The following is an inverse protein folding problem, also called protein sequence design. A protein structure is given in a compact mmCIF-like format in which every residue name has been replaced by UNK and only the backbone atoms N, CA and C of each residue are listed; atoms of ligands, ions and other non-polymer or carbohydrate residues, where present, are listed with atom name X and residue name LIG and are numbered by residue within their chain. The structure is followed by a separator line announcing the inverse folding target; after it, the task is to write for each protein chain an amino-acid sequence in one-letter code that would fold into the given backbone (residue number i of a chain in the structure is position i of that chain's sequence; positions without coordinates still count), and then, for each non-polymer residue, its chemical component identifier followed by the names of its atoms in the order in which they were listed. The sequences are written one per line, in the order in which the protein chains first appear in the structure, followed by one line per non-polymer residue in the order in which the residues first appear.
data_IF_626496120649
#
_entry.id   IF_626496120649
#
_cell.length_a   1.000
_cell.length_b   1.000
_cell.length_c   1.000
_cell.angle_alpha   90.00
_cell.angle_beta   90.00
_cell.angle_gamma   90.00
#
_symmetry.space_group_name_H-M   'P 1'
#
loop_
_entity.id
_entity.type
_entity.pdbx_description
1 polymer ?
#
# COMPACT_ATOMS: atom_id res chain seq x y z
N UNK A 1 25.92 5.25 -63.02
CA UNK A 1 24.73 5.36 -63.40
C UNK A 1 23.98 5.57 -62.38
N UNK A 2 23.41 6.79 -62.21
CA UNK A 2 22.49 6.98 -61.32
C UNK A 2 22.77 6.93 -59.55
N UNK A 3 23.38 7.98 -58.96
CA UNK A 3 22.31 9.06 -58.22
C UNK A 3 20.69 8.78 -57.75
N UNK A 4 20.68 9.03 -56.43
CA UNK A 4 19.56 9.73 -56.22
C UNK A 4 19.98 9.66 -54.64
N UNK A 5 20.39 10.75 -54.12
CA UNK A 5 20.45 11.56 -53.03
C UNK A 5 18.40 11.62 -52.57
N UNK A 6 18.81 11.91 -51.30
CA UNK A 6 17.67 12.75 -50.47
C UNK A 6 17.76 12.67 -48.96
N UNK A 7 18.35 13.30 -48.43
CA UNK A 7 18.23 14.12 -47.25
C UNK A 7 16.60 14.67 -47.15
N UNK A 8 16.15 13.51 -45.48
CA UNK A 8 15.32 14.81 -44.97
C UNK A 8 15.43 14.24 -43.79
N UNK A 9 16.20 15.62 -43.05
CA UNK A 9 15.75 15.68 -41.52
C UNK A 9 14.34 16.50 -41.46
N UNK A 10 13.76 16.03 -40.62
CA UNK A 10 12.34 16.51 -39.86
C UNK A 10 12.23 16.95 -38.73
N UNK A 11 12.65 17.88 -38.65
CA UNK A 11 12.90 18.80 -37.08
C UNK A 11 11.26 19.09 -36.18
N UNK A 12 10.96 18.21 -35.32
CA UNK A 12 9.66 18.03 -34.69
C UNK A 12 9.42 19.55 -34.14
N UNK A 13 8.83 20.75 -34.25
CA UNK A 13 9.19 21.96 -33.87
C UNK A 13 8.50 21.81 -32.14
N UNK A 14 9.55 22.17 -31.40
CA UNK A 14 8.66 22.76 -29.92
C UNK A 14 7.66 23.52 -29.74
N UNK A 15 6.72 23.21 -29.65
CA UNK A 15 5.32 23.96 -28.93
C UNK A 15 5.54 24.93 -27.57
N UNK A 16 5.98 26.14 -27.90
CA UNK A 16 5.50 27.44 -27.06
C UNK A 16 4.94 27.16 -26.85
N UNK A 17 4.46 27.09 -25.60
CA UNK A 17 3.05 27.58 -24.78
C UNK A 17 2.99 29.05 -24.33
N UNK A 18 2.64 30.34 -25.13
CA UNK A 18 2.76 31.58 -24.55
C UNK A 18 1.37 32.03 -24.82
N UNK A 19 0.26 31.98 -23.98
CA UNK A 19 -0.20 33.60 -23.60
C UNK A 19 -1.34 33.26 -24.68
N UNK A 20 -2.70 33.54 -23.58
CA UNK A 20 -4.21 34.16 -23.88
C UNK A 20 -4.50 34.91 -22.84
N UNK A 21 -4.47 36.13 -22.53
CA UNK A 21 -4.79 36.96 -21.22
C UNK A 21 -6.42 37.23 -22.03
N UNK A 22 -7.24 37.21 -21.06
CA UNK A 22 -8.07 38.37 -21.22
C UNK A 22 -9.55 38.23 -21.83
N UNK A 23 -10.75 37.87 -21.33
CA UNK A 23 -11.74 38.92 -21.13
C UNK A 23 -12.84 38.68 -20.47
N UNK A 24 -13.27 39.54 -19.85
CA UNK A 24 -14.41 39.39 -18.58
C UNK A 24 -15.75 39.01 -19.08
N UNK A 25 -16.91 38.65 -18.56
CA UNK A 25 -17.72 38.66 -18.24
C UNK A 25 -17.97 38.18 -16.45
N UNK A 26 -19.08 39.12 -16.24
CA UNK A 26 -19.91 39.25 -14.71
C UNK A 26 -20.81 38.37 -14.42
N UNK A 27 -20.55 37.08 -14.22
CA UNK A 27 -21.62 36.01 -13.85
C UNK A 27 -21.24 35.98 -12.04
N UNK A 28 -22.45 36.19 -11.58
CA UNK A 28 -22.49 36.11 -9.59
C UNK A 28 -22.33 34.51 -9.83
N UNK A 29 -21.31 33.78 -9.68
CA UNK A 29 -21.50 32.25 -9.22
C UNK A 29 -21.24 32.60 -7.59
N UNK A 30 -21.98 32.25 -6.73
CA UNK A 30 -22.13 31.96 -5.64
C UNK A 30 -20.89 31.16 -4.57
N UNK A 31 -19.99 31.01 -5.05
CA UNK A 31 -18.41 30.08 -4.59
C UNK A 31 -19.09 29.97 -3.06
N UNK A 32 -20.25 29.24 -2.86
CA UNK A 32 -19.80 28.54 -1.65
C UNK A 32 -18.17 27.96 -1.08
N UNK A 33 -17.68 28.73 -0.27
CA UNK A 33 -16.47 28.46 -0.07
C UNK A 33 -16.51 27.01 1.09
N UNK A 34 -16.51 25.62 -0.19
CA UNK A 34 -16.40 24.95 0.44
C UNK A 34 -14.87 25.14 1.31
N UNK A 35 -14.62 24.95 2.72
CA UNK A 35 -13.38 25.41 3.67
C UNK A 35 -13.51 24.14 3.46
N UNK A 36 -12.67 23.60 2.90
CA UNK A 36 -11.58 22.51 2.74
C UNK A 36 -10.97 22.40 4.34
N UNK A 37 -11.41 21.70 4.87
CA UNK A 37 -10.96 21.76 6.60
C UNK A 37 -9.51 21.34 6.07
N UNK A 38 -8.69 22.44 6.47
CA UNK A 38 -6.56 21.32 6.50
C UNK A 38 -7.61 20.58 7.62
N UNK A 39 -6.98 19.66 7.15
CA UNK A 39 -6.57 18.55 8.24
C UNK A 39 -5.29 19.03 8.96
N UNK A 40 -5.18 18.99 10.19
CA UNK A 40 -4.41 19.36 10.79
C UNK A 40 -2.85 18.55 9.97
N UNK A 41 -1.61 19.29 9.92
CA UNK A 41 -0.50 18.81 10.03
C UNK A 41 -0.33 17.69 10.64
N UNK A 42 -0.49 16.73 10.50
CA UNK A 42 -0.11 15.15 10.83
C UNK A 42 1.39 15.81 11.27
N UNK A 43 1.67 15.45 12.42
CA UNK A 43 3.18 15.86 12.99
C UNK A 43 4.01 14.74 12.12
N UNK A 44 5.37 14.54 11.98
CA UNK A 44 6.06 13.73 11.48
C UNK A 44 6.12 12.46 11.34
N UNK A 45 4.68 11.87 11.99
CA UNK A 45 4.12 10.52 12.13
C UNK A 45 5.20 9.72 12.97
N UNK A 46 5.13 8.79 13.52
CA UNK A 46 5.55 7.46 14.46
C UNK A 46 7.18 7.36 13.74
N UNK A 47 7.99 7.75 14.79
CA UNK A 47 9.56 7.49 14.78
C UNK A 47 9.56 5.76 14.81
N UNK A 48 9.39 5.40 13.48
CA UNK A 48 9.35 3.86 12.81
C UNK A 48 10.68 3.80 12.53
N UNK A 49 10.83 4.98 11.62
CA UNK A 49 12.26 4.76 10.48
C UNK A 49 13.55 4.91 11.69
N UNK A 50 13.76 5.34 12.81
CA UNK A 50 15.00 5.46 13.71
C UNK A 50 15.06 3.54 14.63
N UNK A 51 14.21 2.89 13.91
CA UNK A 51 14.29 1.51 14.69
C UNK A 51 14.86 0.87 13.42
N UNK A 52 14.86 1.44 12.17
CA UNK A 52 15.49 0.61 11.32
C UNK A 52 16.91 -0.03 11.25
N UNK A 53 17.33 -0.93 11.48
CA UNK A 53 18.51 -1.95 12.39
C UNK A 53 19.31 -2.45 11.31
N UNK A 54 20.58 -2.90 11.36
CA UNK A 54 20.78 -4.01 10.12
C UNK A 54 21.63 -3.04 8.77
N UNK A 55 22.72 -4.14 8.62
CA UNK A 55 23.06 -3.63 7.09
C UNK A 55 22.79 -4.01 6.06
N UNK A 56 21.86 -4.21 5.82
CA UNK A 56 21.09 -4.29 4.35
C UNK A 56 19.49 -4.26 4.88
N UNK A 57 19.16 -3.21 4.24
CA UNK A 57 17.47 -2.82 4.91
C UNK A 57 17.05 -2.41 3.36
N UNK A 58 15.43 -3.35 3.47
CA UNK A 58 14.70 -2.98 1.98
C UNK A 58 13.78 -2.90 2.00
N UNK A 59 12.97 -1.92 1.96
CA UNK A 59 11.34 -1.34 1.75
C UNK A 59 10.73 -2.21 1.04
N UNK A 60 9.40 -3.02 1.32
CA UNK A 60 8.75 -4.03 0.28
C UNK A 60 7.27 -3.01 0.16
N UNK A 61 7.18 -2.23 -0.94
CA UNK A 61 5.77 -1.27 -1.07
C UNK A 61 4.85 -2.36 -2.07
N UNK A 62 3.67 -2.79 -1.05
CA UNK A 62 2.94 -4.00 -1.19
C UNK A 62 1.95 -2.83 -1.19
N UNK A 63 1.27 -2.59 -2.80
CA UNK A 63 -0.02 -2.26 -3.08
C UNK A 63 -0.96 -3.07 -3.80
N UNK A 64 -0.97 -3.95 -3.92
CA UNK A 64 -1.50 -5.40 -4.00
C UNK A 64 -1.96 -6.63 -3.71
N UNK A 65 -2.08 -7.36 -3.33
CA UNK A 65 -2.43 -8.68 -3.01
C UNK A 65 -1.26 -9.62 -3.82
N UNK A 66 -1.15 -9.47 -5.01
CA UNK A 66 -0.45 -10.67 -5.22
C UNK A 66 0.23 -11.49 -5.05
N UNK A 67 -1.17 -12.59 -4.83
CA UNK A 67 -1.37 -13.57 -4.44
C UNK A 67 -0.26 -14.37 -3.32
N UNK A 68 0.37 -13.23 -2.19
CA UNK A 68 1.16 -13.59 -1.47
C UNK A 68 2.68 -13.54 -1.73
N UNK A 69 3.06 -13.38 -2.93
CA UNK A 69 4.73 -13.12 -3.09
C UNK A 69 5.09 -12.11 -2.43
N UNK A 70 4.52 -10.42 -2.38
CA UNK A 70 5.13 -10.10 -1.75
C UNK A 70 5.91 -10.50 -0.26
N UNK A 71 5.11 -11.14 0.47
CA UNK A 71 5.86 -12.01 2.03
C UNK A 71 7.19 -13.43 1.38
N UNK A 72 6.88 -13.96 0.32
CA UNK A 72 7.84 -14.26 -0.31
C UNK A 72 9.27 -14.01 -0.67
N UNK A 73 9.19 -12.66 -0.99
CA UNK A 73 10.19 -11.49 -1.30
C UNK A 73 10.97 -11.23 0.16
N UNK A 74 10.18 -10.78 1.05
CA UNK A 74 10.65 -10.28 2.46
C UNK A 74 11.45 -11.74 2.90
N UNK A 75 10.93 -12.82 2.94
CA UNK A 75 11.41 -14.01 3.60
C UNK A 75 12.93 -14.45 2.28
N UNK A 76 12.67 -14.96 1.26
CA UNK A 76 13.88 -14.19 0.39
C UNK A 76 15.41 -13.81 0.69
N UNK A 77 14.92 -12.21 0.82
CA UNK A 77 15.62 -11.45 1.42
C UNK A 77 16.49 -11.11 2.83
N UNK A 78 15.08 -11.64 4.03
CA UNK A 78 15.99 -11.42 5.22
C UNK A 78 16.66 -12.84 5.33
N UNK A 79 16.31 -13.81 4.79
CA UNK A 79 17.16 -15.80 4.93
C UNK A 79 18.22 -15.81 5.04
N UNK A 80 18.56 -15.09 3.82
CA UNK A 80 20.40 -14.97 3.58
C UNK A 80 21.29 -13.94 4.17
N UNK A 81 20.36 -12.88 5.03
CA UNK A 81 21.14 -12.04 5.50
C UNK A 81 21.00 -12.27 7.32
N UNK A 82 21.58 -12.19 7.57
CA UNK A 82 21.61 -12.24 9.12
C UNK A 82 21.33 -10.93 9.90
N UNK A 83 21.86 -10.07 9.61
CA UNK A 83 21.80 -8.40 9.75
C UNK A 83 20.71 -7.63 9.05
N UNK A 84 19.68 -8.14 8.42
CA UNK A 84 18.77 -7.66 7.44
C UNK A 84 17.81 -6.88 8.36
N UNK A 85 17.12 -5.51 7.71
CA UNK A 85 16.23 -5.21 7.99
C UNK A 85 15.11 -4.80 6.75
N UNK A 86 13.95 -6.23 7.03
CA UNK A 86 12.90 -5.74 5.95
C UNK A 86 11.35 -4.68 5.96
N UNK A 87 11.31 -4.43 5.75
CA UNK A 87 9.84 -3.10 6.03
C UNK A 87 8.89 -3.02 4.78
N UNK A 88 7.56 -3.93 5.25
CA UNK A 88 6.34 -3.75 4.62
C UNK A 88 5.59 -2.97 4.43
N UNK A 89 5.32 -2.33 3.68
CA UNK A 89 4.23 -1.04 3.54
C UNK A 89 3.03 -1.51 2.66
N UNK A 90 2.06 -1.59 3.27
CA UNK A 90 0.70 -2.18 3.07
C UNK A 90 -0.08 -1.04 2.71
N UNK A 91 -0.51 -1.01 1.62
CA UNK A 91 -0.94 0.20 0.91
C UNK A 91 -1.96 -0.12 -0.17
N UNK A 92 -3.30 0.72 -0.29
CA UNK A 92 -3.97 0.38 -1.51
C UNK A 92 -4.91 -0.90 -1.62
N UNK A 93 -4.54 -2.00 -2.76
CA UNK A 93 -5.18 -3.05 -2.54
C UNK A 93 -4.59 -4.25 -1.77
N UNK A 94 -2.95 -4.35 -1.30
CA UNK A 94 -2.20 -4.84 -0.21
C UNK A 94 -2.84 -4.22 1.02
N UNK A 95 -3.77 -3.44 1.52
CA UNK A 95 -4.11 -3.29 2.98
C UNK A 95 -4.59 -4.39 3.79
N UNK A 96 -5.02 -5.73 3.04
CA UNK A 96 -6.06 -6.66 3.55
C UNK A 96 -5.20 -7.59 4.38
N UNK A 97 -3.68 -7.24 3.77
CA UNK A 97 -2.16 -8.34 4.87
C UNK A 97 -2.47 -7.55 6.17
N UNK A 98 -2.47 -6.34 6.79
CA UNK A 98 -2.96 -5.65 7.73
C UNK A 98 -4.24 -5.75 8.65
N UNK A 99 -5.13 -6.50 8.55
CA UNK A 99 -6.22 -7.10 8.91
C UNK A 99 -6.10 -8.11 9.33
N UNK A 100 -6.31 -7.98 10.75
CA UNK A 100 -7.01 -9.17 11.73
C UNK A 100 -7.85 -10.07 10.94
N UNK A 101 -8.52 -11.05 11.37
CA UNK A 101 -9.14 -12.33 10.84
C UNK A 101 -10.41 -11.59 11.25
N UNK A 102 -10.99 -11.11 12.19
CA UNK A 102 -12.35 -10.41 12.46
C UNK A 102 -13.16 -9.47 11.57
N UNK A 103 -11.71 -8.56 11.67
CA UNK A 103 -12.19 -7.80 9.73
C UNK A 103 -12.41 -8.08 8.48
N UNK A 104 -11.84 -9.56 8.71
CA UNK A 104 -12.11 -9.64 7.89
C UNK A 104 -13.35 -10.83 7.23
N UNK A 105 -13.99 -11.29 8.46
CA UNK A 105 -14.56 -12.08 8.19
C UNK A 105 -16.44 -10.95 8.51
N UNK A 106 -15.92 -10.10 8.95
CA UNK A 106 -17.59 -8.84 9.54
C UNK A 106 -17.37 -8.03 7.91
N UNK A 107 -16.31 -7.44 7.53
CA UNK A 107 -16.21 -7.45 5.96
C UNK A 107 -16.38 -7.93 4.92
N UNK A 108 -16.47 -9.04 4.98
CA UNK A 108 -16.32 -9.50 3.56
C UNK A 108 -14.93 -8.98 2.70
N UNK A 109 -14.15 -9.57 3.56
CA UNK A 109 -12.61 -8.54 3.01
C UNK A 109 -11.95 -9.82 1.75
N UNK A 110 -12.26 -10.81 1.83
CA UNK A 110 -11.52 -12.06 0.78
C UNK A 110 -12.71 -12.22 -0.43
N UNK A 111 -14.18 -12.10 0.19
CA UNK A 111 -15.00 -11.46 -1.32
C UNK A 111 -15.26 -10.65 -2.00
N UNK A 112 -14.32 -9.70 -1.69
CA UNK A 112 -14.75 -7.94 -1.75
C UNK A 112 -13.33 -8.01 -2.68
N UNK A 113 -12.35 -8.85 -2.37
CA UNK A 113 -10.74 -8.61 -2.87
C UNK A 113 -10.78 -9.97 -3.86
N UNK A 114 -11.74 -10.77 -3.76
CA UNK A 114 -11.43 -11.84 -4.62
C UNK A 114 -10.15 -13.42 -4.41
N UNK A 115 -9.94 -13.19 -2.96
CA UNK A 115 -9.33 -14.17 -2.14
C UNK A 115 -9.94 -15.26 -2.07
N UNK A 116 -8.84 -16.28 -2.12
CA UNK A 116 -9.72 -17.59 -2.02
C UNK A 116 -9.25 -18.03 -0.50
N UNK A 117 -9.29 -18.50 -0.21
CA UNK A 117 -8.80 -19.36 0.56
C UNK A 117 -8.61 -21.09 0.59
N UNK A 118 -7.59 -21.22 0.58
CA UNK A 118 -6.79 -22.67 -0.08
C UNK A 118 -7.30 -23.67 0.44
N UNK A 119 -7.93 -23.70 1.74
CA UNK A 119 -8.91 -24.81 2.65
C UNK A 119 -10.17 -25.08 1.86
N UNK A 120 -10.65 -23.99 1.80
CA UNK A 120 -11.90 -24.18 1.72
C UNK A 120 -12.61 -24.18 0.06
N UNK A 121 -11.46 -23.17 -0.42
CA UNK A 121 -11.69 -22.74 -2.35
C UNK A 121 -13.15 -21.79 -2.18
N UNK A 122 -13.27 -21.27 -1.18
CA UNK A 122 -14.53 -20.53 -1.02
C UNK A 122 -13.85 -19.33 -0.79
N UNK A 123 -14.62 -18.06 -0.79
CA UNK A 123 -14.33 -16.40 -0.13
C UNK A 123 -13.12 -16.66 1.25
N UNK A 124 -12.10 -16.20 1.28
CA UNK A 124 -11.32 -16.45 2.83
C UNK A 124 -12.29 -15.22 3.51
N UNK A 125 -12.41 -16.10 5.07
CA UNK A 125 -12.78 -15.14 5.94
C UNK A 125 -12.47 -14.75 7.34
N UNK A 126 -10.83 -15.22 6.75
CA UNK A 126 -9.92 -15.20 7.71
C UNK A 126 -8.68 -14.44 6.94
N UNK A 127 -7.73 -13.95 7.34
CA UNK A 127 -6.44 -13.49 7.29
C UNK A 127 -5.39 -15.22 6.85
N UNK A 128 -5.30 -14.81 5.30
CA UNK A 128 -4.99 -16.76 5.19
C UNK A 128 -3.39 -16.56 5.36
N UNK A 129 -2.43 -14.95 5.69
CA UNK A 129 -1.27 -14.89 5.65
C UNK A 129 -0.53 -14.89 7.19
N UNK A 130 -1.65 -14.77 8.08
CA UNK A 130 -1.38 -14.68 9.41
C UNK A 130 -1.76 -15.61 10.47
N UNK A 131 -0.72 -16.21 11.01
CA UNK A 131 -1.10 -17.42 11.53
C UNK A 131 -1.75 -18.82 10.78
N UNK A 132 -1.16 -19.06 9.45
CA UNK A 132 -1.57 -19.70 8.88
C UNK A 132 -1.91 -21.22 9.19
N UNK A 133 -2.71 -22.11 8.59
CA UNK A 133 -2.51 -23.58 9.23
C UNK A 133 -1.10 -24.43 8.40
N UNK A 134 -0.81 -25.70 8.93
CA UNK A 134 0.51 -26.20 8.37
C UNK A 134 0.13 -26.84 6.82
N UNK A 135 0.93 -25.96 5.96
CA UNK A 135 0.92 -26.88 4.82
C UNK A 135 0.12 -25.70 4.25
N UNK A 136 -1.39 -24.36 4.47
CA UNK A 136 -1.56 -23.43 3.72
C UNK A 136 -0.48 -22.83 3.07
N UNK A 137 0.37 -22.45 3.51
CA UNK A 137 1.67 -21.53 3.00
C UNK A 137 2.73 -22.62 2.38
N UNK A 138 2.72 -22.43 1.10
CA UNK A 138 4.29 -23.27 0.46
C UNK A 138 5.33 -23.02 1.02
N UNK A 139 5.81 -21.70 1.58
CA UNK A 139 6.63 -21.66 2.24
C UNK A 139 6.11 -21.25 3.73
N UNK A 140 6.14 -21.52 5.02
CA UNK A 140 5.56 -20.97 6.13
C UNK A 140 5.95 -19.93 6.85
N UNK A 141 8.00 -20.05 6.59
CA UNK A 141 8.39 -18.83 7.24
C UNK A 141 7.94 -17.38 6.23
N UNK A 142 7.40 -17.00 5.52
CA UNK A 142 6.47 -16.05 4.71
C UNK A 142 4.86 -16.01 5.39
N UNK A 143 4.78 -16.85 6.50
CA UNK A 143 3.71 -15.72 7.46
C UNK A 143 3.77 -14.12 8.03
N UNK A 144 2.90 -13.88 8.22
CA UNK A 144 3.01 -12.38 8.72
C UNK A 144 3.69 -12.45 10.43
N UNK A 145 3.32 -13.15 10.93
CA UNK A 145 3.35 -13.54 12.42
C UNK A 145 5.31 -13.84 12.74
N UNK A 146 5.42 -14.90 11.11
CA UNK A 146 6.52 -15.21 11.57
C UNK A 146 7.91 -14.04 10.90
N UNK A 147 7.39 -13.50 10.17
CA UNK A 147 7.97 -12.28 9.45
C UNK A 147 8.36 -11.13 10.76
N UNK A 148 7.12 -10.56 11.73
CA UNK A 148 7.35 -10.08 12.63
C UNK A 148 8.19 -10.74 13.53
N UNK A 149 8.45 -11.63 13.96
CA UNK A 149 9.12 -12.11 15.17
C UNK A 149 10.41 -12.60 14.55
N UNK A 150 11.19 -12.44 13.29
CA UNK A 150 11.81 -11.93 12.43
C UNK A 150 13.05 -10.85 12.74
N UNK A 151 11.84 -9.85 13.04
CA UNK A 151 12.21 -8.39 12.73
C UNK A 151 11.95 -7.57 11.76
N UNK A 152 10.75 -8.18 11.01
CA UNK A 152 10.55 -7.25 9.92
C UNK A 152 9.45 -5.92 10.58
N UNK A 153 9.41 -4.99 10.18
CA UNK A 153 8.55 -3.65 10.47
C UNK A 153 7.71 -3.53 9.60
N UNK A 154 6.14 -3.59 9.81
CA UNK A 154 5.10 -2.96 9.30
C UNK A 154 4.28 -1.75 8.69
N UNK A 155 3.93 -1.70 8.03
CA UNK A 155 3.47 0.08 8.20
C UNK A 155 2.00 -0.18 7.29
N UNK A 156 0.81 0.27 7.76
CA UNK A 156 -0.49 0.48 7.16
C UNK A 156 -0.55 1.56 6.72
N UNK A 157 -1.10 1.59 5.69
CA UNK A 157 -1.86 3.41 4.66
C UNK A 157 -2.79 3.79 5.51
N UNK A 158 -2.74 5.03 6.16
CA UNK A 158 -3.66 5.41 6.68
C UNK A 158 -4.73 6.07 5.67
N UNK A 159 -4.45 6.35 4.63
CA UNK A 159 -5.10 6.87 3.39
C UNK A 159 -5.83 5.63 3.01
N UNK A 160 -4.81 4.24 2.67
CA UNK A 160 -5.43 2.96 2.13
C UNK A 160 -6.97 2.75 3.25
N UNK A 161 -6.50 2.59 4.63
CA UNK A 161 -7.41 2.36 5.74
C UNK A 161 -8.87 3.10 5.64
N UNK A 162 -8.60 4.41 5.38
CA UNK A 162 -9.61 5.25 5.41
C UNK A 162 -10.71 4.74 4.00
N UNK A 163 -10.02 5.07 3.08
CA UNK A 163 -10.67 4.24 1.51
C UNK A 163 -11.13 2.71 1.77
N UNK A 164 -10.75 1.66 2.11
CA UNK A 164 -10.98 0.75 2.27
C UNK A 164 -11.93 0.11 2.98
N UNK A 165 -11.78 1.03 4.52
CA UNK A 165 -12.77 0.52 5.55
C UNK A 165 -14.40 1.38 5.03
N UNK A 166 -14.14 2.71 4.18
CA UNK A 166 -15.59 3.49 3.89
C UNK A 166 -16.32 2.51 2.73
N UNK A 167 -15.01 1.95 1.74
CA UNK A 167 -15.79 1.53 0.83
C UNK A 167 -16.51 -0.42 1.31
N UNK A 168 -16.00 -0.50 2.26
CA UNK A 168 -16.32 -1.80 2.99
C UNK A 168 -17.73 -1.45 4.33
N UNK A 169 -18.06 -0.90 4.36
CA UNK A 169 -18.96 -0.26 5.23
C UNK A 169 -19.73 -0.80 5.46
N UNK A 170 -20.36 -1.09 3.77
CA UNK A 170 -21.61 -1.43 3.67
C UNK A 170 -21.89 -2.83 3.76
N UNK A 171 -21.25 -3.79 3.64
CA UNK A 171 -20.90 -5.09 3.97
C UNK A 171 -21.40 -5.55 5.30
N UNK A 172 -20.80 -4.99 6.34
CA UNK A 172 -20.96 -4.51 7.50
C UNK A 172 -22.32 -4.29 8.35
N UNK A 173 -23.04 -3.63 7.59
CA UNK A 173 -24.63 -2.27 8.07
C UNK A 173 -24.17 -1.43 8.70
N UNK A 174 -22.60 -0.80 8.67
CA UNK A 174 -22.25 0.70 9.51
C UNK A 174 -21.55 1.74 8.90
N UNK A 175 -21.24 2.50 9.59
CA UNK A 175 -21.10 3.69 9.19
C UNK A 175 -19.69 3.91 8.24
N UNK A 176 -19.00 4.55 7.65
CA UNK A 176 -17.51 4.71 7.52
C UNK A 176 -16.76 4.89 8.78
N UNK A 177 -17.24 5.79 9.59
CA UNK A 177 -16.88 6.17 10.54
C UNK A 177 -16.29 5.41 11.49
N UNK A 178 -17.35 4.21 11.80
CA UNK A 178 -17.44 2.79 12.57
C UNK A 178 -16.61 2.23 11.99
N UNK A 179 -16.43 2.20 10.64
CA UNK A 179 -15.79 1.04 9.96
C UNK A 179 -14.17 1.29 9.91
N UNK A 180 -14.08 2.71 10.13
CA UNK A 180 -12.20 2.96 10.10
C UNK A 180 -11.86 3.29 11.24
N UNK A 181 -13.13 3.51 12.38
CA UNK A 181 -12.34 3.20 13.85
C UNK A 181 -11.68 1.90 14.02
N UNK A 182 -13.19 0.73 13.45
CA UNK A 182 -12.73 -1.18 13.77
C UNK A 182 -11.72 -1.59 12.71
N UNK A 183 -11.14 -1.02 11.57
CA UNK A 183 -10.25 -0.93 10.65
C UNK A 183 -8.67 -0.72 11.34
N UNK A 184 -8.61 0.36 12.26
CA UNK A 184 -7.76 0.96 13.08
C UNK A 184 -7.21 -0.35 13.65
N UNK A 185 -8.78 -0.15 14.71
CA UNK A 185 -8.36 -1.09 16.12
C UNK A 185 -7.74 -2.71 16.05
N UNK A 186 -8.21 -3.01 14.65
CA UNK A 186 -7.93 -4.60 14.24
C UNK A 186 -7.14 -4.71 13.27
N UNK A 187 -5.76 -3.90 13.43
CA UNK A 187 -4.74 -4.63 12.85
C UNK A 187 -3.84 -6.05 13.17
N UNK A 188 -3.49 -6.29 12.29
CA UNK A 188 -2.68 -7.33 13.17
C UNK A 188 -1.27 -6.91 14.24
N UNK A 189 -1.09 -7.62 15.32
CA UNK A 189 0.33 -7.29 15.81
C UNK A 189 1.31 -6.90 15.01
N UNK A 190 2.05 -5.76 15.17
CA UNK A 190 3.32 -5.09 15.23
C UNK A 190 3.17 -4.05 13.71
N UNK A 191 1.77 -4.13 13.49
CA UNK A 191 1.31 -3.01 12.08
C UNK A 191 1.65 -1.93 12.81
N UNK A 192 2.04 -0.56 12.26
CA UNK A 192 1.90 0.62 12.87
C UNK A 192 1.24 1.54 11.29
N UNK A 193 0.12 2.21 11.84
CA UNK A 193 -0.51 3.38 11.35
C UNK A 193 0.59 4.17 10.99
N UNK A 194 0.24 4.48 9.33
CA UNK A 194 1.33 5.61 8.59
C UNK A 194 0.50 6.35 8.33
N UNK A 195 0.82 7.94 8.32
CA UNK A 195 0.15 8.97 7.49
C UNK A 195 -0.35 8.26 5.96
N UNK A 196 0.43 7.73 5.18
CA UNK A 196 0.09 7.87 4.00
C UNK A 196 1.11 6.46 3.33
N UNK A 197 0.86 5.47 2.91
CA UNK A 197 1.96 3.97 1.99
C UNK A 197 3.33 4.90 1.51
N UNK A 198 2.79 6.14 0.27
CA UNK A 198 3.93 6.86 -0.05
C UNK A 198 4.85 7.16 1.11
N UNK A 199 4.51 8.31 2.26
CA UNK A 199 5.14 8.47 3.24
C UNK A 199 5.89 7.19 3.80
N UNK A 200 5.68 6.24 4.23
CA UNK A 200 6.39 5.27 4.66
C UNK A 200 7.68 4.98 3.74
N UNK A 201 6.96 4.65 2.65
CA UNK A 201 7.83 4.14 1.41
C UNK A 201 9.17 5.34 1.42
N UNK A 202 8.95 6.62 1.38
CA UNK A 202 9.76 7.77 1.43
C UNK A 202 10.81 7.63 2.87
N UNK A 203 10.22 7.34 4.03
CA UNK A 203 10.86 7.71 5.18
C UNK A 203 11.65 6.45 5.48
N UNK A 204 11.36 5.09 4.40
CA UNK A 204 12.37 3.84 4.99
C UNK A 204 13.27 3.82 3.85
N UNK A 205 12.95 4.96 2.37
CA UNK A 205 14.28 4.71 1.93
C UNK A 205 15.34 5.93 2.29
N UNK A 206 14.84 7.26 3.59
CA UNK A 206 15.39 7.79 3.80
C UNK A 206 16.44 7.03 4.64
N UNK A 207 16.01 6.01 5.74
CA UNK A 207 16.41 5.80 6.56
C UNK A 207 17.27 4.52 5.73
N UNK A 208 17.64 4.80 4.63
CA UNK A 208 18.76 4.02 4.20
C UNK A 208 18.26 2.18 3.57
N UNK A 209 17.35 2.27 3.32
CA UNK A 209 16.36 1.48 2.80
C UNK A 209 16.19 0.99 1.33
N UNK A 210 16.65 0.05 0.69
CA UNK A 210 16.49 0.27 -1.00
C UNK A 210 14.91 -0.49 -1.05
N UNK A 211 14.59 -0.14 -2.41
CA UNK A 211 13.06 -0.52 -2.61
C UNK A 211 13.00 -1.76 -3.49
N UNK A 212 11.50 -2.50 -3.11
CA UNK A 212 11.21 -3.71 -3.71
C UNK A 212 9.89 -3.21 -3.94
N UNK A 213 9.44 -3.59 -5.17
CA UNK A 213 7.93 -3.86 -5.57
C UNK A 213 7.30 -4.39 -5.13
N UNK A 214 6.37 -4.83 -4.40
CA UNK A 214 5.38 -5.87 -3.99
C UNK A 214 4.10 -6.32 -4.33
N UNK A 215 3.74 -5.46 -5.45
CA UNK A 215 2.74 -5.49 -5.82
C UNK A 215 2.84 -5.98 -7.80
N UNK A 216 1.63 -6.60 -8.09
CA UNK A 216 2.11 -7.25 -9.56
C UNK A 216 0.93 -5.82 -10.50
N UNK A 217 0.93 -5.47 -11.16
CA UNK A 217 0.29 -4.45 -12.46
C UNK A 217 -0.54 -5.01 -13.29
N UNK A 218 -1.05 -6.01 -12.85
CA UNK A 218 -1.97 -7.02 -13.45
C UNK A 218 -2.97 -6.61 -13.03
#
# INVERSE_FOLDING_TARGET
MRDLDQDRSETTPRRSFFGIAAISALGLFDLAASTARAQPAQGDGPDWPGTLKGRHKQVFDVYSINEGFPLGFVNNFITPNESATAVLIFRHQGLPYALNSMIWAKYKVGETFKIIDPETKGPAVKNPWFEPKPGVLGNPQAALDRLVARGTVMGACGVALRGQSGRLAGNAGVTAEEALKEFTANLIPGVTVLPSGTWGVNRAQEAGCTYCAGGSTD
#
